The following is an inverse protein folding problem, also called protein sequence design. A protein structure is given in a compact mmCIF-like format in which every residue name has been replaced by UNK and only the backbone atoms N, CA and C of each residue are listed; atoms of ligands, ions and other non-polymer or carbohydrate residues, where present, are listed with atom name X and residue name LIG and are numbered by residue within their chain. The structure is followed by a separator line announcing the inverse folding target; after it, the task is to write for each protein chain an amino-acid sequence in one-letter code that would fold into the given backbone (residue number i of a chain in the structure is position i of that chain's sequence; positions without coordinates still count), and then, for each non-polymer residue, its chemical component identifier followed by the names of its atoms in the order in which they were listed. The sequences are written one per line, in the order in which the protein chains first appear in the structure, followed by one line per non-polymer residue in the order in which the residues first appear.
data_IF_595789645244
#
_entry.id   IF_595789645244
#
_cell.length_a   1.000
_cell.length_b   1.000
_cell.length_c   1.000
_cell.angle_alpha   90.00
_cell.angle_beta   90.00
_cell.angle_gamma   90.00
#
_symmetry.space_group_name_H-M   'P 1'
#
loop_
_entity.id
_entity.type
_entity.pdbx_description
1 polymer ?
#
# COMPACT_ATOMS: atom_id res chain seq x y z
N UNK A 1 21.86 7.07 -33.31
CA UNK A 1 22.93 7.81 -33.12
C UNK A 1 23.86 8.43 -34.42
N UNK A 2 23.53 9.80 -34.88
CA UNK A 2 24.51 10.51 -35.86
C UNK A 2 25.85 10.05 -35.48
N UNK A 3 26.47 9.23 -36.39
CA UNK A 3 28.00 8.88 -36.62
C UNK A 3 28.09 8.11 -35.56
N UNK A 4 27.56 7.08 -35.23
CA UNK A 4 28.19 5.96 -34.63
C UNK A 4 27.07 5.06 -34.88
N UNK A 5 27.54 3.83 -35.07
CA UNK A 5 27.03 1.92 -35.37
C UNK A 5 26.87 1.89 -33.77
N UNK A 6 24.78 1.68 -33.69
CA UNK A 6 24.30 1.29 -32.60
C UNK A 6 22.85 1.04 -32.53
N UNK A 7 22.44 0.34 -32.37
CA UNK A 7 20.88 0.65 -31.72
C UNK A 7 20.62 0.65 -30.53
N UNK A 8 19.29 1.87 -30.49
CA UNK A 8 18.26 1.55 -29.09
C UNK A 8 17.31 0.48 -29.28
N UNK A 9 17.29 0.14 -28.29
CA UNK A 9 15.65 -1.07 -28.53
C UNK A 9 15.27 -0.30 -27.08
N UNK A 10 14.09 -0.45 -26.90
CA UNK A 10 12.91 0.25 -26.20
C UNK A 10 11.97 -0.74 -25.68
N UNK A 11 11.18 -1.31 -25.43
CA UNK A 11 10.73 -2.36 -24.67
C UNK A 11 9.93 -2.42 -23.39
N UNK A 12 8.98 -2.97 -23.15
CA UNK A 12 8.29 -3.50 -22.14
C UNK A 12 8.68 -4.51 -21.14
N UNK A 13 8.63 -4.92 -19.82
CA UNK A 13 8.96 -5.96 -19.10
C UNK A 13 8.79 -7.57 -20.14
N UNK A 14 7.18 -7.02 -20.21
CA UNK A 14 6.72 -8.26 -21.18
C UNK A 14 6.86 -8.61 -22.46
N UNK A 15 7.78 -7.47 -22.95
CA UNK A 15 7.98 -6.94 -24.63
C UNK A 15 9.30 -8.61 -24.78
N UNK A 16 9.28 -8.77 -26.09
CA UNK A 16 10.08 -9.82 -26.39
C UNK A 16 11.48 -8.65 -27.03
N UNK A 17 12.56 -9.25 -25.81
CA UNK A 17 13.95 -9.18 -26.01
C UNK A 17 14.80 -10.35 -26.11
N UNK A 18 14.47 -11.57 -27.41
CA UNK A 18 14.98 -12.54 -27.49
C UNK A 18 16.20 -12.18 -28.99
N UNK A 19 16.84 -13.24 -28.46
CA UNK A 19 18.02 -13.11 -29.29
C UNK A 19 19.28 -11.82 -29.26
N UNK A 20 19.27 -10.89 -28.74
CA UNK A 20 19.96 -9.34 -28.82
C UNK A 20 20.49 -9.42 -27.81
N UNK A 21 22.03 -9.41 -28.29
CA UNK A 21 23.45 -9.17 -27.03
C UNK A 21 23.48 -7.81 -26.64
N UNK A 22 23.72 -7.37 -25.48
CA UNK A 22 22.94 -5.74 -24.84
C UNK A 22 24.50 -5.39 -24.28
N UNK A 23 25.49 -4.07 -24.99
CA UNK A 23 26.31 -3.76 -23.98
C UNK A 23 25.87 -2.91 -22.92
N UNK A 24 24.69 -1.94 -23.21
CA UNK A 24 24.21 -1.53 -22.02
C UNK A 24 22.51 -1.58 -21.69
N UNK A 25 22.75 -2.22 -20.81
CA UNK A 25 21.19 -2.74 -20.15
C UNK A 25 20.55 -1.29 -19.23
N UNK A 26 19.56 -0.66 -19.58
CA UNK A 26 18.97 0.43 -18.87
C UNK A 26 17.42 -0.04 -18.46
N UNK A 27 17.39 -0.28 -16.64
CA UNK A 27 16.11 -0.75 -16.30
C UNK A 27 15.59 0.36 -16.22
N UNK A 28 14.10 0.75 -16.52
CA UNK A 28 13.55 2.29 -16.02
C UNK A 28 11.96 1.54 -15.52
N UNK A 29 11.79 2.26 -14.41
CA UNK A 29 10.32 1.88 -13.86
C UNK A 29 9.77 0.71 -13.76
N UNK A 30 10.12 0.04 -13.23
CA UNK A 30 9.81 -1.55 -13.21
C UNK A 30 8.48 -2.05 -12.69
N UNK A 31 8.18 -1.04 -11.71
CA UNK A 31 6.95 -1.25 -11.03
C UNK A 31 5.86 -0.33 -11.48
N UNK A 32 4.28 -0.19 -11.90
CA UNK A 32 3.51 1.01 -12.29
C UNK A 32 2.84 1.63 -10.86
N UNK A 33 3.03 1.15 -9.69
CA UNK A 33 2.81 2.37 -8.71
C UNK A 33 2.76 0.92 -7.08
N UNK A 34 2.77 1.46 -6.27
CA UNK A 34 2.85 0.74 -5.38
C UNK A 34 1.84 -0.61 -5.08
N UNK A 35 1.12 -0.80 -5.43
CA UNK A 35 -0.44 -1.98 -5.47
C UNK A 35 0.54 -3.33 -6.38
N UNK A 36 1.54 -2.85 -7.86
CA UNK A 36 1.85 -4.33 -8.37
C UNK A 36 3.50 -3.91 -7.44
N UNK A 37 4.14 -3.29 -6.83
CA UNK A 37 5.48 -3.27 -6.26
C UNK A 37 5.23 -3.80 -4.41
N UNK A 38 4.03 -3.85 -4.18
CA UNK A 38 3.50 -5.01 -2.97
C UNK A 38 2.99 -5.99 -3.23
N UNK A 39 3.30 -6.70 -4.60
CA UNK A 39 2.35 -7.50 -4.80
C UNK A 39 3.39 -8.50 -4.60
N UNK A 40 3.48 -9.70 -3.74
CA UNK A 40 4.50 -11.16 -4.21
C UNK A 40 5.09 -11.63 -4.96
N UNK A 41 3.95 -12.01 -6.03
CA UNK A 41 4.04 -12.51 -7.06
C UNK A 41 4.47 -11.27 -8.17
N UNK A 42 4.24 -9.94 -8.24
CA UNK A 42 4.76 -9.38 -9.18
C UNK A 42 6.22 -9.21 -8.89
N UNK A 43 6.56 -8.96 -7.83
CA UNK A 43 8.60 -8.99 -7.66
C UNK A 43 9.12 -10.25 -7.40
N UNK A 44 8.35 -11.33 -7.67
CA UNK A 44 8.79 -12.84 -8.02
C UNK A 44 8.82 -12.76 -9.39
N UNK A 45 8.07 -12.26 -10.19
CA UNK A 45 8.17 -12.49 -12.07
C UNK A 45 9.21 -11.73 -12.18
N UNK A 46 8.79 -10.20 -11.39
CA UNK A 46 10.00 -9.32 -11.85
C UNK A 46 11.57 -10.33 -11.77
N UNK A 47 12.07 -10.51 -10.63
CA UNK A 47 13.23 -11.43 -10.23
C UNK A 47 13.36 -12.13 -11.11
N UNK A 48 12.48 -13.38 -11.70
CA UNK A 48 12.93 -14.32 -12.58
C UNK A 48 12.71 -13.98 -14.31
N UNK A 49 11.64 -12.57 -14.23
CA UNK A 49 12.83 -11.97 -15.25
C UNK A 49 14.12 -11.46 -15.50
N UNK A 50 14.38 -11.01 -14.50
CA UNK A 50 15.77 -10.18 -14.36
C UNK A 50 16.59 -10.88 -14.59
N UNK A 51 16.53 -12.22 -13.92
CA UNK A 51 17.58 -13.55 -14.27
C UNK A 51 17.55 -14.15 -15.02
N UNK A 52 16.15 -14.30 -15.47
CA UNK A 52 16.00 -15.54 -17.12
C UNK A 52 16.46 -14.37 -18.37
N UNK A 53 16.02 -13.21 -18.03
CA UNK A 53 15.67 -12.50 -19.63
C UNK A 53 16.93 -11.38 -19.27
N UNK A 54 17.40 -10.67 -18.35
CA UNK A 54 17.79 -9.62 -18.41
C UNK A 54 19.53 -10.41 -18.24
N UNK A 55 19.92 -10.95 -17.16
CA UNK A 55 21.35 -11.38 -17.04
C UNK A 55 21.80 -11.89 -18.18
N UNK A 56 20.97 -13.04 -18.61
CA UNK A 56 21.36 -13.69 -19.92
C UNK A 56 21.92 -13.39 -21.31
N UNK A 57 21.27 -12.01 -21.21
CA UNK A 57 21.70 -11.00 -22.70
C UNK A 57 23.47 -10.03 -22.16
N UNK A 58 23.71 -10.61 -21.00
CA UNK A 58 24.85 -9.64 -20.65
C UNK A 58 26.26 -10.10 -21.22
N UNK A 59 26.80 -9.83 -21.51
CA UNK A 59 28.41 -10.29 -22.07
C UNK A 59 29.18 -9.58 -21.24
N UNK A 60 30.53 -9.86 -21.13
CA UNK A 60 31.80 -9.51 -20.33
C UNK A 60 32.01 -8.00 -20.17
N UNK A 61 31.58 -7.46 -20.87
CA UNK A 61 31.97 -5.94 -21.06
C UNK A 61 30.51 -4.96 -21.21
N UNK A 62 29.36 -6.03 -20.98
CA UNK A 62 27.73 -5.04 -20.78
C UNK A 62 28.11 -4.71 -19.39
N UNK A 63 27.19 -3.10 -19.45
CA UNK A 63 27.23 -2.55 -18.03
C UNK A 63 25.85 -2.20 -17.72
N UNK A 64 25.20 -2.78 -16.78
CA UNK A 64 23.83 -2.19 -16.10
C UNK A 64 23.10 -1.40 -15.83
N UNK A 65 22.07 -0.09 -15.70
CA UNK A 65 21.83 0.47 -15.14
C UNK A 65 20.37 0.34 -14.73
N UNK A 66 20.36 0.24 -13.44
CA UNK A 66 19.02 0.29 -13.27
C UNK A 66 18.22 1.59 -11.90
N UNK A 67 17.08 1.73 -12.86
CA UNK A 67 16.46 3.81 -11.99
C UNK A 67 15.05 3.24 -11.82
N UNK A 68 15.00 3.53 -10.71
CA UNK A 68 13.18 3.34 -10.34
C UNK A 68 13.41 3.85 -9.24
N UNK A 69 11.98 4.42 -8.73
CA UNK A 69 11.42 5.05 -7.45
C UNK A 69 11.33 3.72 -6.27
N UNK A 70 11.78 3.65 -5.54
CA UNK A 70 11.64 2.66 -4.75
C UNK A 70 10.62 2.30 -3.79
N UNK A 71 9.76 1.58 -3.79
CA UNK A 71 8.70 0.67 -3.51
C UNK A 71 8.24 -0.08 -2.15
N UNK A 72 9.09 -1.13 -2.54
CA UNK A 72 9.17 -2.36 -1.19
C UNK A 72 10.79 -2.28 -1.48
N UNK A 73 10.66 -2.94 0.50
CA UNK A 73 11.96 -3.21 0.38
C UNK A 73 12.94 -4.67 -0.02
N UNK A 74 11.70 -5.41 -0.34
CA UNK A 74 11.92 -6.34 -1.85
C UNK A 74 11.53 -6.22 -3.04
N UNK A 75 11.67 -5.09 -3.49
CA UNK A 75 11.81 -4.28 -5.00
C UNK A 75 13.11 -5.04 -5.55
N UNK A 76 13.55 -5.19 -6.77
CA UNK A 76 14.38 -5.75 -7.52
C UNK A 76 16.05 -5.01 -7.22
N UNK A 77 15.96 -4.09 -6.64
CA UNK A 77 17.13 -3.13 -6.19
C UNK A 77 16.94 -3.95 -4.86
N UNK A 78 16.05 -3.74 -3.79
CA UNK A 78 16.38 -4.54 -2.79
C UNK A 78 16.78 -6.32 -3.22
N UNK A 79 16.09 -6.97 -3.63
CA UNK A 79 16.34 -8.23 -4.28
C UNK A 79 18.15 -8.47 -4.50
N UNK A 80 18.66 -7.56 -5.25
CA UNK A 80 20.12 -7.50 -6.11
C UNK A 80 20.57 -7.37 -4.40
N UNK A 81 20.35 -6.44 -3.88
CA UNK A 81 21.33 -5.48 -2.44
C UNK A 81 21.53 -7.28 -1.31
N UNK A 82 20.71 -7.48 -1.47
CA UNK A 82 20.75 -9.40 -0.28
C UNK A 82 21.46 -9.89 -1.22
N UNK A 83 21.55 -9.80 -2.35
CA UNK A 83 22.79 -11.50 -2.74
C UNK A 83 23.68 -10.70 -3.51
N UNK A 84 23.72 -9.56 -4.33
CA UNK A 84 24.90 -9.18 -4.38
C UNK A 84 26.16 -7.58 -3.26
N UNK A 85 26.90 -7.44 -3.81
CA UNK A 85 27.92 -6.36 -3.23
C UNK A 85 27.41 -5.42 -3.67
N UNK A 86 26.61 -4.31 -2.57
CA UNK A 86 26.43 -2.98 -3.26
C UNK A 86 27.18 -1.70 -2.40
N UNK A 87 27.52 -0.91 -3.07
CA UNK A 87 28.41 -0.37 -2.40
C UNK A 87 27.98 1.73 -2.66
N UNK A 88 27.19 1.98 -1.36
CA UNK A 88 26.66 3.63 -1.63
C UNK A 88 27.85 4.29 -2.28
N UNK A 89 27.34 5.04 -3.39
CA UNK A 89 28.32 6.00 -3.65
C UNK A 89 28.51 7.55 -3.60
N UNK A 90 29.19 7.62 -2.78
CA UNK A 90 29.24 9.10 -1.92
C UNK A 90 30.79 9.98 -2.32
N UNK A 91 31.74 9.56 -3.33
CA UNK A 91 32.86 9.95 -4.14
C UNK A 91 32.54 9.06 -5.49
N UNK A 92 33.49 10.27 -6.19
CA UNK A 92 33.24 9.77 -8.07
C UNK A 92 34.53 8.65 -8.11
N UNK A 93 35.59 9.35 -7.19
CA UNK A 93 36.55 8.39 -6.96
C UNK A 93 36.39 6.86 -6.45
N UNK A 94 34.77 6.25 -5.99
CA UNK A 94 34.73 5.20 -5.77
C UNK A 94 34.07 4.22 -7.53
N UNK A 95 33.73 5.02 -8.55
CA UNK A 95 33.53 4.56 -9.89
C UNK A 95 34.75 3.82 -9.96
N UNK A 96 35.78 4.42 -9.96
CA UNK A 96 37.30 3.64 -10.71
C UNK A 96 37.41 2.52 -9.54
N UNK A 97 37.47 2.41 -8.22
CA UNK A 97 37.64 1.40 -7.33
C UNK A 97 36.49 0.08 -7.37
N UNK A 98 35.09 0.16 -8.25
CA UNK A 98 34.20 -0.78 -8.65
C UNK A 98 34.76 -1.86 -9.36
N UNK A 99 34.81 -3.51 -8.61
CA UNK A 99 35.29 -4.30 -8.72
C UNK A 99 34.05 -5.12 -9.63
N UNK A 100 34.39 -6.03 -10.47
CA UNK A 100 33.48 -6.39 -11.67
C UNK A 100 32.69 -7.75 -10.18
N UNK A 101 31.16 -7.46 -10.29
CA UNK A 101 30.37 -8.01 -9.81
C UNK A 101 30.06 -7.43 -8.47
N UNK A 102 30.17 -5.94 -8.56
CA UNK A 102 30.07 -5.00 -7.17
C UNK A 102 28.65 -4.06 -8.28
N UNK A 103 27.73 -3.44 -7.19
CA UNK A 103 27.03 -2.68 -7.58
C UNK A 103 27.50 -1.04 -6.87
N UNK A 104 27.54 0.29 -7.99
CA UNK A 104 27.27 1.17 -6.95
C UNK A 104 25.81 2.28 -6.91
N UNK A 105 24.90 2.27 -5.47
CA UNK A 105 24.12 2.34 -5.30
C UNK A 105 24.37 4.35 -5.05
N UNK A 106 23.72 4.69 -5.79
CA UNK A 106 23.60 6.39 -6.39
C UNK A 106 21.93 6.41 -5.55
N UNK A 107 21.94 7.24 -4.15
CA UNK A 107 20.53 7.85 -3.90
C UNK A 107 20.26 9.48 -3.10
N UNK A 108 19.55 10.12 -4.02
CA UNK A 108 19.63 11.49 -3.05
C UNK A 108 18.33 11.70 -2.55
N UNK A 109 18.28 11.64 -0.95
CA UNK A 109 17.35 12.05 -0.96
C UNK A 109 16.71 13.40 -0.82
N UNK A 110 15.19 13.38 -0.76
CA UNK A 110 15.02 14.52 -1.03
C UNK A 110 14.74 15.89 -0.24
N UNK A 111 14.77 15.13 1.03
CA UNK A 111 15.23 15.71 2.23
C UNK A 111 16.32 15.70 2.95
N UNK A 112 17.59 16.44 2.69
CA UNK A 112 18.83 15.39 3.44
C UNK A 112 18.53 15.45 4.83
N UNK A 113 19.36 13.62 4.89
CA UNK A 113 19.30 13.25 6.52
C UNK A 113 20.53 13.04 6.72
N UNK A 114 21.45 12.49 5.59
CA UNK A 114 22.60 11.98 5.77
C UNK A 114 23.53 13.40 6.10
N UNK A 115 24.75 12.62 5.99
CA UNK A 115 26.09 13.59 6.13
C UNK A 115 26.55 14.13 5.17
N UNK A 116 26.80 15.43 4.83
CA UNK A 116 26.92 15.79 3.42
C UNK A 116 28.49 14.82 2.94
N UNK A 117 28.08 14.56 1.63
CA UNK A 117 29.12 13.97 1.01
C UNK A 117 29.67 14.65 -0.75
N UNK A 118 30.63 13.91 -1.05
CA UNK A 118 31.48 15.09 -2.21
C UNK A 118 30.51 15.02 -3.43
N UNK A 119 29.76 13.86 -3.61
CA UNK A 119 28.45 13.68 -4.75
C UNK A 119 27.26 14.99 -3.85
N UNK A 120 26.87 14.56 -2.86
CA UNK A 120 25.58 15.74 -2.79
C UNK A 120 26.31 16.32 -1.14
N UNK A 121 26.56 17.40 -1.07
CA UNK A 121 27.22 18.78 -0.63
C UNK A 121 25.91 19.19 0.81
N UNK A 122 25.00 19.23 0.37
CA UNK A 122 23.68 19.68 0.76
C UNK A 122 24.08 19.27 2.54
N UNK A 123 23.59 19.91 3.52
CA UNK A 123 23.56 20.41 4.86
C UNK A 123 21.85 19.17 5.04
N UNK A 124 22.00 18.11 6.60
CA UNK A 124 21.18 18.35 6.70
C UNK A 124 19.91 19.14 6.95
N UNK A 125 18.46 18.62 6.36
CA UNK A 125 17.40 19.83 6.00
C UNK A 125 17.00 20.31 4.85
N UNK A 126 18.08 20.24 4.28
CA UNK A 126 18.05 20.87 2.31
C UNK A 126 17.39 19.94 1.81
N UNK A 127 16.36 21.01 0.94
CA UNK A 127 16.26 20.15 -0.14
C UNK A 127 16.84 19.86 -1.13
N UNK A 128 16.15 18.48 -2.06
CA UNK A 128 17.14 18.35 -3.17
C UNK A 128 17.22 19.35 -4.26
N UNK A 129 16.05 19.97 -4.54
CA UNK A 129 15.31 20.67 -5.71
C UNK A 129 14.78 21.75 -5.11
N UNK A 130 14.98 22.74 -4.34
CA UNK A 130 14.04 23.90 -3.76
C UNK A 130 13.47 24.54 -4.62
N UNK A 131 13.74 24.47 -6.41
CA UNK A 131 12.76 25.54 -7.29
C UNK A 131 11.73 24.52 -7.52
N UNK A 132 11.91 23.09 -7.29
CA UNK A 132 10.82 22.43 -7.86
C UNK A 132 9.62 21.89 -6.30
N UNK A 133 10.46 21.89 -5.64
CA UNK A 133 9.57 20.85 -4.10
C UNK A 133 10.49 21.50 -3.17
N UNK A 134 10.38 22.41 -2.60
CA UNK A 134 10.66 23.11 -1.05
C UNK A 134 10.44 22.39 0.17
N UNK A 135 11.44 22.65 0.96
CA UNK A 135 11.08 21.93 2.12
C UNK A 135 9.68 21.98 3.23
N UNK A 136 8.96 23.18 2.45
CA UNK A 136 7.57 22.99 3.29
C UNK A 136 6.67 21.86 2.49
N UNK A 137 6.73 22.31 0.68
CA UNK A 137 5.92 21.06 0.13
C UNK A 137 6.32 19.65 0.67
N UNK A 138 7.60 19.12 0.83
CA UNK A 138 8.35 17.64 1.20
C UNK A 138 7.91 17.55 2.47
N UNK A 139 7.88 18.62 3.41
CA UNK A 139 7.18 18.00 5.17
C UNK A 139 6.10 18.14 4.92
N UNK A 140 5.35 18.68 4.22
CA UNK A 140 3.72 18.63 4.01
C UNK A 140 3.40 17.19 3.29
N UNK A 141 4.38 16.60 2.36
CA UNK A 141 4.15 15.14 1.73
C UNK A 141 3.96 14.25 2.79
N UNK A 142 5.07 14.42 3.46
CA UNK A 142 6.31 13.72 4.15
C UNK A 142 4.80 13.47 5.53
N UNK A 143 3.90 14.47 5.75
CA UNK A 143 3.14 14.19 6.62
C UNK A 143 1.80 13.51 6.29
N UNK A 144 1.09 13.60 5.07
CA UNK A 144 0.74 12.71 4.83
C UNK A 144 0.53 11.10 4.42
N UNK A 145 2.32 10.40 4.52
CA UNK A 145 2.53 9.16 4.42
C UNK A 145 3.84 9.23 4.46
N UNK A 146 4.04 9.21 5.66
CA UNK A 146 5.85 9.35 5.96
C UNK A 146 6.24 7.77 5.77
N UNK A 147 5.64 6.53 5.25
CA UNK A 147 6.06 5.30 5.31
C UNK A 147 6.28 5.53 3.57
N UNK A 148 5.25 5.83 2.89
CA UNK A 148 5.57 6.44 1.62
C UNK A 148 6.71 7.11 1.18
N UNK A 149 6.68 8.22 1.65
CA UNK A 149 7.51 9.52 1.52
C UNK A 149 9.22 8.65 1.87
N UNK A 150 9.64 8.02 2.82
CA UNK A 150 10.98 7.47 3.25
C UNK A 150 11.09 6.29 1.83
N UNK A 151 9.88 5.25 1.44
CA UNK A 151 10.23 4.70 0.08
C UNK A 151 10.59 5.76 -0.95
N UNK A 152 10.06 6.36 -1.11
CA UNK A 152 9.45 7.40 -2.64
C UNK A 152 10.64 8.51 -2.92
N UNK A 153 10.78 8.87 -1.39
CA UNK A 153 11.17 10.64 -1.76
C UNK A 153 12.66 10.11 -0.94
N UNK A 154 12.94 9.60 -0.43
CA UNK A 154 14.03 9.12 0.52
C UNK A 154 14.98 8.06 -0.11
N UNK A 155 14.25 6.94 -0.92
CA UNK A 155 14.72 5.93 -0.93
C UNK A 155 14.88 4.77 -0.14
N UNK A 156 14.38 4.90 0.78
CA UNK A 156 14.55 4.20 2.12
C UNK A 156 13.40 3.22 2.31
N UNK A 157 12.87 2.09 1.28
CA UNK A 157 11.60 1.16 1.88
C UNK A 157 11.94 0.78 3.10
N UNK A 158 10.71 0.73 4.10
CA UNK A 158 11.09 0.45 5.73
C UNK A 158 11.59 -0.99 5.87
N UNK A 159 12.24 -0.87 6.92
CA UNK A 159 12.99 -2.82 7.07
C UNK A 159 11.53 -3.65 7.20
N UNK A 160 11.64 -5.04 6.69
CA UNK A 160 11.72 -6.38 7.05
C UNK A 160 11.32 -6.26 9.41
N UNK A 161 9.80 -6.59 9.40
CA UNK A 161 9.58 -6.74 10.90
C UNK A 161 8.85 -5.26 11.35
N UNK A 162 8.93 -4.56 10.52
CA UNK A 162 8.07 -2.89 10.96
C UNK A 162 6.64 -3.01 11.26
N UNK A 163 6.02 -2.48 12.23
CA UNK A 163 4.85 -2.62 12.47
C UNK A 163 4.04 -1.68 11.45
N UNK A 164 3.40 -2.37 10.68
CA UNK A 164 2.27 -1.97 9.78
C UNK A 164 1.76 -0.34 9.96
N UNK A 165 1.06 -0.53 11.52
CA UNK A 165 -0.04 0.23 12.09
C UNK A 165 0.71 1.21 13.22
N UNK A 166 1.16 0.10 14.41
CA UNK A 166 1.28 0.15 15.50
C UNK A 166 0.32 0.95 16.59
N UNK A 167 0.50 1.78 17.37
CA UNK A 167 -0.60 2.01 17.98
C UNK A 167 -0.80 3.51 17.77
N UNK A 168 -0.84 4.03 16.55
CA UNK A 168 -0.90 5.20 15.48
C UNK A 168 -2.00 5.83 15.58
N UNK A 169 -3.26 5.20 15.68
CA UNK A 169 -4.67 5.53 15.56
C UNK A 169 -4.90 6.90 16.20
N UNK A 170 -5.59 7.49 15.66
CA UNK A 170 -6.38 9.00 16.26
C UNK A 170 -7.36 8.22 16.97
N UNK A 171 -7.25 8.87 18.46
CA UNK A 171 -8.42 8.13 18.81
C UNK A 171 -10.08 9.47 19.21
N UNK A 172 -10.77 9.10 19.47
CA UNK A 172 -11.92 9.87 20.14
C UNK A 172 -12.91 9.15 21.46
N UNK A 173 -13.27 10.22 22.45
CA UNK A 173 -14.06 10.16 23.06
C UNK A 173 -15.45 9.85 23.01
N UNK A 174 -16.10 11.37 22.34
CA UNK A 174 -17.63 10.90 21.71
C UNK A 174 -17.66 11.19 20.29
N UNK A 175 -18.79 11.04 19.42
CA UNK A 175 -18.91 11.10 18.16
C UNK A 175 -18.74 12.39 18.08
N UNK A 176 -18.61 12.96 16.98
CA UNK A 176 -18.69 14.03 16.60
C UNK A 176 -20.13 14.26 16.24
N UNK A 177 -20.96 15.75 16.00
CA UNK A 177 -22.39 16.08 16.20
C UNK A 177 -23.01 15.72 14.33
N UNK A 178 -22.07 16.22 13.68
CA UNK A 178 -22.25 16.24 12.60
C UNK A 178 -21.97 14.84 11.36
N UNK A 179 -22.03 14.01 12.02
CA UNK A 179 -21.96 12.06 11.36
C UNK A 179 -23.30 12.44 10.35
N UNK A 180 -22.38 12.03 9.07
CA UNK A 180 -23.62 12.25 7.72
C UNK A 180 -24.35 11.04 7.95
N UNK A 181 -23.72 9.79 7.73
CA UNK A 181 -23.89 7.96 7.58
C UNK A 181 -22.89 7.45 8.77
N UNK A 182 -24.11 6.15 8.80
CA UNK A 182 -23.35 4.92 9.44
C UNK A 182 -23.56 3.83 8.42
N UNK A 183 -21.95 2.75 8.53
CA UNK A 183 -21.86 1.79 7.59
C UNK A 183 -21.48 0.59 8.64
N UNK A 184 -21.49 -0.43 7.65
CA UNK A 184 -21.00 -1.53 8.22
C UNK A 184 -20.06 -2.37 7.40
N UNK A 185 -18.99 -3.00 7.13
CA UNK A 185 -17.94 -3.42 6.55
C UNK A 185 -17.73 -5.30 7.13
N UNK A 186 -18.17 -6.38 6.34
CA UNK A 186 -17.99 -7.29 7.10
C UNK A 186 -16.96 -8.57 5.75
N UNK A 187 -15.96 -9.27 6.68
CA UNK A 187 -14.94 -9.83 6.12
C UNK A 187 -15.52 -11.21 6.74
N UNK A 188 -16.25 -12.48 6.13
CA UNK A 188 -16.71 -13.49 6.60
C UNK A 188 -15.57 -15.07 6.82
N UNK A 189 -15.47 -15.28 7.53
CA UNK A 189 -14.90 -16.98 7.99
C UNK A 189 -16.01 -17.74 7.70
N UNK A 190 -15.44 -18.98 7.11
CA UNK A 190 -16.66 -19.76 6.79
C UNK A 190 -16.33 -21.02 7.53
N UNK A 191 -14.98 -21.37 7.48
CA UNK A 191 -13.99 -22.84 7.98
C UNK A 191 -12.79 -22.42 8.42
N UNK A 192 -12.26 -23.08 9.29
CA UNK A 192 -11.08 -22.71 9.94
C UNK A 192 -10.39 -22.32 10.56
N UNK A 193 -9.12 -21.49 10.77
CA UNK A 193 -8.59 -20.84 12.11
C UNK A 193 -8.71 -19.26 11.66
N UNK A 194 -9.34 -19.21 10.52
CA UNK A 194 -9.77 -17.46 10.09
C UNK A 194 -10.58 -16.77 11.40
N UNK A 195 -10.76 -15.85 11.47
CA UNK A 195 -11.87 -14.31 12.58
C UNK A 195 -12.93 -13.80 11.58
N UNK A 196 -14.06 -14.23 11.61
CA UNK A 196 -15.33 -13.33 11.11
C UNK A 196 -14.31 -11.98 11.89
N UNK A 197 -14.70 -10.85 10.69
CA UNK A 197 -14.42 -9.67 11.00
C UNK A 197 -15.35 -8.41 10.23
N UNK A 198 -16.68 -7.79 11.67
CA UNK A 198 -17.45 -7.03 11.20
C UNK A 198 -17.53 -5.65 11.95
N UNK A 199 -16.87 -4.59 11.38
CA UNK A 199 -17.03 -3.36 11.67
C UNK A 199 -18.04 -2.20 11.75
N UNK A 200 -18.84 -1.69 12.28
CA UNK A 200 -19.61 -0.66 12.09
C UNK A 200 -19.15 0.77 12.41
N UNK A 201 -19.36 1.99 11.82
CA UNK A 201 -18.72 3.03 11.81
C UNK A 201 -19.36 3.82 11.02
N UNK A 202 -19.02 5.04 11.66
CA UNK A 202 -19.93 6.37 11.43
C UNK A 202 -18.94 7.39 10.47
N UNK A 203 -19.12 7.91 9.56
CA UNK A 203 -18.60 8.93 9.14
C UNK A 203 -19.29 10.07 8.45
N UNK A 204 -18.08 11.32 8.95
CA UNK A 204 -19.16 12.81 9.33
C UNK A 204 -18.75 13.26 7.85
N UNK A 205 -19.36 15.02 8.01
CA UNK A 205 -19.18 15.52 6.49
C UNK A 205 -17.84 15.64 5.88
N UNK A 206 -16.56 15.78 6.65
CA UNK A 206 -15.57 15.90 6.03
C UNK A 206 -15.10 14.37 4.99
N UNK A 207 -15.81 13.11 5.87
CA UNK A 207 -14.91 12.24 5.16
C UNK A 207 -14.19 11.04 6.15
N UNK A 208 -14.13 11.69 7.32
CA UNK A 208 -13.35 10.95 8.32
C UNK A 208 -14.54 10.07 9.07
N UNK A 209 -13.53 9.21 9.39
CA UNK A 209 -14.37 7.38 9.62
C UNK A 209 -13.85 6.98 11.00
N UNK A 210 -15.31 7.14 11.57
CA UNK A 210 -15.19 6.76 13.33
C UNK A 210 -15.46 5.36 13.76
N UNK A 211 -14.63 4.43 13.84
CA UNK A 211 -15.20 2.93 14.44
C UNK A 211 -16.24 2.96 15.43
N UNK A 212 -17.60 2.85 15.38
CA UNK A 212 -18.52 2.64 16.51
C UNK A 212 -18.24 1.37 17.27
N UNK A 213 -18.06 0.08 16.27
CA UNK A 213 -18.72 -1.34 17.04
C UNK A 213 -17.82 -2.10 16.04
N UNK A 214 -17.99 -3.35 16.69
CA UNK A 214 -17.38 -4.81 15.73
C UNK A 214 -17.39 -6.41 16.65
N UNK A 215 -17.39 -6.98 15.94
CA UNK A 215 -17.79 -8.06 15.91
C UNK A 215 -16.59 -8.97 15.33
N UNK A 216 -15.35 -9.51 16.08
CA UNK A 216 -14.27 -10.38 16.02
C UNK A 216 -14.17 -11.45 16.54
N UNK A 217 -14.31 -12.19 15.61
CA UNK A 217 -14.65 -13.84 16.55
C UNK A 217 -14.30 -14.81 16.08
N UNK A 218 -13.97 -16.47 16.60
CA UNK A 218 -14.28 -17.68 15.19
C UNK A 218 -15.16 -18.39 15.95
N UNK A 219 -15.87 -17.92 16.37
CA UNK A 219 -17.34 -18.68 16.55
C UNK A 219 -17.57 -19.13 15.26
N UNK A 220 -18.87 -19.73 15.21
CA UNK A 220 -19.46 -20.53 13.84
C UNK A 220 -20.57 -19.68 13.41
N UNK A 221 -20.44 -19.80 11.73
CA UNK A 221 -21.23 -19.02 11.48
C UNK A 221 -22.81 -18.37 11.78
N UNK A 222 -23.33 -19.13 12.23
CA UNK A 222 -24.83 -19.39 12.93
C UNK A 222 -24.93 -18.74 14.47
N UNK A 223 -23.52 -18.68 15.18
CA UNK A 223 -23.42 -17.81 15.77
C UNK A 223 -23.38 -16.35 15.46
N UNK A 224 -22.30 -16.05 14.38
CA UNK A 224 -21.99 -14.64 14.11
C UNK A 224 -22.83 -14.02 13.35
N UNK A 225 -24.03 -14.75 12.32
CA UNK A 225 -25.20 -14.07 11.65
C UNK A 225 -25.97 -13.49 12.78
N UNK A 226 -25.74 -14.20 13.73
CA UNK A 226 -26.80 -13.29 15.01
C UNK A 226 -25.90 -11.80 16.00
N UNK A 227 -25.07 -11.98 15.86
CA UNK A 227 -24.21 -11.66 16.41
C UNK A 227 -24.07 -10.31 15.60
N UNK A 228 -23.60 -10.32 14.14
CA UNK A 228 -23.38 -9.32 13.84
C UNK A 228 -24.97 -8.56 13.13
N UNK A 229 -26.11 -8.78 13.16
CA UNK A 229 -27.34 -8.57 12.85
C UNK A 229 -27.52 -7.94 14.50
N UNK A 230 -27.53 -8.03 15.24
CA UNK A 230 -27.75 -7.26 16.82
C UNK A 230 -26.87 -6.24 16.75
N UNK A 231 -25.72 -6.11 16.16
CA UNK A 231 -24.64 -5.31 16.26
C UNK A 231 -25.05 -4.15 15.21
N UNK A 232 -25.64 -3.92 14.22
CA UNK A 232 -25.98 -3.54 13.29
C UNK A 232 -27.41 -3.12 13.99
N UNK A 233 -28.58 -3.50 14.23
CA UNK A 233 -29.51 -3.05 14.71
C UNK A 233 -29.14 -2.41 16.10
N UNK A 234 -28.04 -2.43 16.71
CA UNK A 234 -27.95 -1.60 17.73
C UNK A 234 -27.40 -0.19 17.62
N UNK A 235 -26.12 -0.02 16.81
CA UNK A 235 -25.37 0.95 15.80
C UNK A 235 -26.98 1.41 15.01
N UNK A 236 -27.98 1.23 14.98
CA UNK A 236 -28.79 1.81 13.89
C UNK A 236 -27.86 1.50 12.51
N UNK A 237 -27.24 1.07 11.99
CA UNK A 237 -27.16 0.90 10.61
C UNK A 237 -27.61 0.81 9.65
N UNK A 238 -27.92 1.00 8.28
CA UNK A 238 -28.41 1.19 6.89
C UNK A 238 -27.87 0.61 5.96
N UNK A 239 -26.90 0.59 5.86
CA UNK A 239 -26.06 -0.38 4.85
C UNK A 239 -24.69 -1.09 5.45
N UNK A 240 -25.13 -2.19 4.69
CA UNK A 240 -24.36 -3.38 5.68
C UNK A 240 -23.28 -3.60 4.02
N UNK A 241 -22.07 -3.95 4.13
CA UNK A 241 -21.25 -4.54 3.03
C UNK A 241 -20.42 -6.06 3.50
N UNK A 242 -20.74 -7.06 2.77
CA UNK A 242 -20.23 -8.24 3.01
C UNK A 242 -19.41 -8.94 1.72
N UNK A 243 -18.04 -9.06 2.20
CA UNK A 243 -17.56 -9.92 1.34
C UNK A 243 -17.58 -11.25 0.77
N UNK A 244 -17.97 -11.65 -0.17
CA UNK A 244 -18.82 -13.02 -0.71
C UNK A 244 -18.02 -13.94 -0.67
N UNK A 245 -17.06 -13.95 -0.40
CA UNK A 245 -15.73 -15.28 -0.80
C UNK A 245 -16.06 -15.95 0.65
N UNK A 246 -15.88 -17.46 0.35
CA UNK A 246 -16.04 -18.45 1.30
C UNK A 246 -17.51 -18.80 2.06
N UNK A 247 -18.40 -18.71 1.12
CA UNK A 247 -19.85 -18.36 1.84
C UNK A 247 -20.67 -17.25 1.95
N UNK A 248 -20.17 -16.06 1.90
CA UNK A 248 -20.59 -15.04 2.62
C UNK A 248 -21.72 -14.26 1.49
N UNK A 249 -22.43 -15.08 0.58
CA UNK A 249 -23.39 -14.72 0.21
C UNK A 249 -24.75 -15.33 1.55
N UNK A 250 -24.54 -16.66 1.69
CA UNK A 250 -25.30 -17.19 3.21
C UNK A 250 -25.29 -16.52 4.09
N UNK A 251 -24.63 -16.14 4.83
CA UNK A 251 -23.96 -15.28 5.66
C UNK A 251 -25.01 -13.38 5.76
N UNK A 252 -24.55 -12.83 4.49
CA UNK A 252 -25.39 -11.48 4.36
C UNK A 252 -26.88 -11.70 4.04
N UNK A 253 -27.37 -12.99 3.24
CA UNK A 253 -28.64 -13.57 3.55
C UNK A 253 -29.53 -13.64 4.77
N UNK A 254 -28.44 -14.40 5.89
CA UNK A 254 -29.05 -14.60 7.12
C UNK A 254 -28.94 -13.39 7.96
N UNK A 255 -28.32 -12.15 8.17
CA UNK A 255 -28.01 -11.07 8.14
C UNK A 255 -29.26 -10.05 7.67
N UNK A 256 -29.46 -10.65 6.72
CA UNK A 256 -30.75 -9.44 6.19
C UNK A 256 -31.82 -9.72 6.59
N UNK A 257 -31.89 -10.86 6.78
CA UNK A 257 -33.31 -11.36 7.62
C UNK A 257 -33.79 -10.67 9.06
N UNK A 258 -32.42 -11.17 9.72
CA UNK A 258 -32.57 -10.63 11.34
C UNK A 258 -32.22 -9.24 11.64
N UNK A 259 -31.68 -8.66 10.54
CA UNK A 259 -31.69 -7.11 10.63
C UNK A 259 -32.38 -6.42 9.62
N UNK A 260 -33.84 -6.26 9.22
CA UNK A 260 -34.65 -5.99 8.57
C UNK A 260 -34.31 -4.19 7.52
N UNK A 261 -33.87 -3.72 8.63
CA UNK A 261 -33.90 -2.30 8.37
C UNK A 261 -32.71 -1.89 8.64
N UNK A 262 -31.62 -2.53 7.93
CA UNK A 262 -30.35 -2.88 7.47
C UNK A 262 -30.50 -3.19 6.14
N UNK A 263 -29.92 -2.33 4.98
CA UNK A 263 -29.48 -2.97 3.53
C UNK A 263 -28.75 -3.65 3.64
N UNK A 264 -28.53 -5.29 3.52
CA UNK A 264 -27.31 -5.88 3.03
C UNK A 264 -26.77 -5.97 1.54
N UNK A 265 -25.69 -5.73 1.61
CA UNK A 265 -24.92 -5.99 0.50
C UNK A 265 -23.55 -6.70 0.04
N UNK A 266 -23.56 -7.73 -0.61
CA UNK A 266 -22.33 -8.59 -0.92
C UNK A 266 -21.84 -8.70 -2.24
N UNK A 267 -19.99 -8.37 -2.29
CA UNK A 267 -19.66 -8.23 -3.33
C UNK A 267 -18.70 -9.53 -3.43
N UNK A 268 -17.79 -9.67 -4.62
CA UNK A 268 -16.31 -10.28 -4.44
C UNK A 268 -15.55 -9.82 -4.58
N UNK A 269 -14.52 -9.72 -3.49
CA UNK A 269 -12.97 -9.18 -3.38
C UNK A 269 -12.21 -10.20 -4.25
N UNK A 270 -11.45 -9.61 -5.34
CA UNK A 270 -10.44 -9.89 -6.43
C UNK A 270 -9.61 -9.56 -6.37
N UNK A 271 -9.24 -8.17 -5.63
CA UNK A 271 -7.74 -7.97 -5.30
C UNK A 271 -6.58 -8.70 -4.04
N UNK A 272 -5.84 -8.93 -4.83
CA UNK A 272 -4.68 -9.84 -3.59
C UNK A 272 -4.69 -8.73 -2.51
N UNK A 273 -4.89 -9.37 -1.58
CA UNK A 273 -5.15 -9.11 0.07
C UNK A 273 -3.92 -7.97 0.85
N UNK A 274 -2.74 -8.86 0.62
CA UNK A 274 -1.36 -7.89 1.24
C UNK A 274 -1.13 -6.56 0.38
N UNK A 275 -1.19 -7.12 -0.84
CA UNK A 275 -1.41 -5.44 -1.85
C UNK A 275 -2.05 -4.27 -1.68
N UNK A 276 -3.43 -4.74 -0.84
CA UNK A 276 -4.43 -4.02 -0.75
C UNK A 276 -4.30 -3.24 0.83
N UNK A 277 -3.66 -4.34 1.76
CA UNK A 277 -3.56 -4.01 3.13
C UNK A 277 -1.85 -3.02 3.18
N UNK A 278 -0.91 -3.23 2.70
CA UNK A 278 0.20 -2.13 2.45
C UNK A 278 0.07 -1.24 1.62
N UNK A 279 -0.91 -0.55 0.05
CA UNK A 279 -0.90 -0.01 -0.01
C UNK A 279 -1.44 1.26 0.95
N UNK A 280 -2.74 0.37 1.20
CA UNK A 280 -3.80 2.29 1.72
C UNK A 280 -3.72 1.80 3.37
N UNK A 281 -2.40 1.23 3.79
CA UNK A 281 -1.83 1.42 5.49
C UNK A 281 -2.31 2.83 5.85
N UNK A 282 -1.10 3.78 4.65
CA UNK A 282 -1.22 5.21 5.51
C UNK A 282 -3.33 6.13 5.11
N UNK A 283 -3.55 5.91 4.52
CA UNK A 283 -5.38 6.14 4.12
C UNK A 283 -5.56 5.65 5.24
N UNK A 284 -5.57 4.18 5.74
CA UNK A 284 -6.09 3.44 6.98
C UNK A 284 -6.11 4.22 8.44
N UNK A 285 -4.68 4.92 8.19
CA UNK A 285 -4.25 5.99 9.69
C UNK A 285 -4.76 6.98 9.57
N UNK A 286 -4.94 7.88 8.41
CA UNK A 286 -5.23 8.99 8.18
C UNK A 286 -6.48 9.48 8.34
N UNK A 287 -7.52 8.48 7.76
CA UNK A 287 -9.15 8.37 8.00
C UNK A 287 -9.71 7.94 8.96
N UNK A 288 -9.20 6.88 9.74
CA UNK A 288 -9.42 5.95 10.79
C UNK A 288 -9.58 7.15 12.36
N UNK A 289 -10.67 6.55 13.01
CA UNK A 289 -10.78 7.11 14.30
C UNK A 289 -11.29 5.81 15.07
N UNK A 290 -10.65 5.68 16.15
CA UNK A 290 -10.71 4.45 16.98
C UNK A 290 -11.54 4.99 18.49
N UNK A 291 -12.23 4.43 19.49
CA UNK A 291 -12.60 5.09 20.71
C UNK A 291 -11.67 4.68 21.73
N UNK A 292 -11.70 5.96 22.28
CA UNK A 292 -10.46 5.78 23.27
C UNK A 292 -10.14 4.36 24.32
N UNK A 293 -11.60 3.87 24.10
CA UNK A 293 -11.78 2.44 24.96
C UNK A 293 -11.60 1.08 24.15
N UNK A 294 -10.94 1.92 22.68
CA UNK A 294 -11.42 0.28 21.94
C UNK A 294 -10.33 -0.95 22.19
N UNK A 295 -9.49 -0.52 23.09
CA UNK A 295 -8.20 -1.69 23.45
C UNK A 295 -9.05 -2.42 24.35
N UNK A 296 -10.09 -2.45 25.67
CA UNK A 296 -11.06 -3.23 26.28
C UNK A 296 -12.34 -3.32 25.98
N UNK A 297 -13.05 -2.61 24.91
CA UNK A 297 -13.95 -3.05 24.24
C UNK A 297 -13.51 -4.44 23.65
N UNK A 298 -12.05 -4.28 22.50
CA UNK A 298 -12.38 -5.10 21.15
C UNK A 298 -10.70 -5.59 21.60
N UNK A 299 -10.18 -6.61 22.46
CA UNK A 299 -8.96 -6.93 22.98
C UNK A 299 -8.32 -7.71 21.70
N UNK A 300 -8.89 -8.64 21.06
CA UNK A 300 -7.94 -9.35 19.76
C UNK A 300 -8.06 -8.46 18.97
N UNK A 301 -8.66 -7.44 18.90
CA UNK A 301 -8.85 -7.30 17.47
C UNK A 301 -7.99 -5.73 17.56
N UNK A 302 -7.53 -5.30 18.49
CA UNK A 302 -7.06 -4.50 19.05
C UNK A 302 -5.21 -4.52 18.72
N UNK A 303 -5.34 -6.00 19.38
CA UNK A 303 -3.68 -6.81 19.15
C UNK A 303 -3.52 -7.13 17.85
N UNK A 304 -4.34 -7.40 16.93
CA UNK A 304 -3.92 -8.16 15.65
C UNK A 304 -3.47 -6.90 14.45
N UNK A 305 -4.24 -5.61 14.89
CA UNK A 305 -4.31 -4.16 14.41
C UNK A 305 -2.78 -3.95 14.80
N UNK A 306 -2.38 -3.60 15.93
CA UNK A 306 -1.19 -2.73 16.50
C UNK A 306 -0.17 -3.62 16.52
N UNK A 307 -0.46 -4.78 16.47
CA UNK A 307 0.87 -5.99 15.93
C UNK A 307 1.11 -6.23 14.92
N UNK A 308 0.29 -5.80 13.65
CA UNK A 308 0.56 -6.25 12.14
C UNK A 308 1.98 -5.42 11.87
N UNK A 309 2.40 -6.55 10.98
CA UNK A 309 3.84 -6.65 10.10
C UNK A 309 3.88 -6.15 8.89
N UNK A 310 4.28 -4.94 8.12
CA UNK A 310 4.81 -5.25 6.75
C UNK A 310 5.36 -6.59 6.17
N UNK A 311 5.65 -7.30 6.95
CA UNK A 311 6.34 -8.41 6.40
C UNK A 311 4.97 -9.59 6.50
N UNK A 312 4.07 -9.37 5.51
CA UNK A 312 3.02 -10.47 5.16
C UNK A 312 2.63 -12.00 5.83
N UNK A 313 3.89 -12.79 5.62
CA UNK A 313 3.92 -13.65 5.90
C UNK A 313 4.88 -13.98 7.60
N UNK A 314 4.52 -12.91 8.26
CA UNK A 314 5.47 -12.87 9.61
C UNK A 314 3.37 -12.72 10.58
N UNK A 315 2.52 -12.53 9.76
CA UNK A 315 1.16 -12.18 10.80
C UNK A 315 0.29 -13.44 10.38
N UNK A 316 -0.48 -13.88 11.69
CA UNK A 316 -0.93 -14.86 11.87
C UNK A 316 -2.43 -14.67 11.27
N UNK A 317 -3.02 -13.71 11.50
CA UNK A 317 -4.12 -13.13 10.93
C UNK A 317 -4.12 -11.59 10.26
N UNK A 318 -4.79 -11.86 9.53
CA UNK A 318 -5.12 -10.44 8.28
C UNK A 318 -6.69 -10.15 8.47
N UNK A 319 -7.51 -10.70 8.89
CA UNK A 319 -9.16 -10.36 8.63
C UNK A 319 -9.40 -8.88 8.61
N UNK A 320 -8.27 -8.09 10.12
CA UNK A 320 -8.85 -7.14 10.74
C UNK A 320 -8.20 -5.85 9.98
N UNK A 321 -7.03 -6.20 9.45
CA UNK A 321 -6.31 -4.75 8.62
C UNK A 321 -6.94 -4.69 7.05
N UNK A 322 -7.55 -6.02 7.04
CA UNK A 322 -8.41 -6.02 5.43
C UNK A 322 -9.42 -5.32 5.24
N UNK A 323 -10.13 -5.77 6.89
CA UNK A 323 -11.49 -5.03 6.95
C UNK A 323 -11.38 -3.02 7.35
N UNK A 324 -10.17 -3.07 7.72
CA UNK A 324 -9.98 -1.65 7.66
C UNK A 324 -9.36 -0.85 6.36
N UNK A 325 -8.70 -1.97 6.08
CA UNK A 325 -8.41 -1.43 4.06
C UNK A 325 -9.79 -1.73 3.30
N UNK A 326 -10.66 -2.11 3.68
CA UNK A 326 -12.18 -2.46 2.77
C UNK A 326 -12.83 -1.12 3.32
N UNK A 327 -13.31 -0.81 4.03
CA UNK A 327 -13.71 0.41 4.77
C UNK A 327 -12.80 1.82 3.93
N UNK A 328 -11.86 1.76 3.82
CA UNK A 328 -11.15 3.30 3.53
C UNK A 328 -11.50 2.79 1.93
N UNK A 329 -11.29 2.10 1.14
CA UNK A 329 -11.19 1.59 -0.12
C UNK A 329 -12.93 2.37 -0.70
N UNK A 330 -13.80 1.94 0.59
CA UNK A 330 -15.40 2.35 -0.23
C UNK A 330 -15.94 3.39 0.00
N UNK A 331 -15.28 4.30 1.33
CA UNK A 331 -15.36 5.52 1.89
C UNK A 331 -14.87 6.58 1.24
N UNK A 332 -13.57 6.78 0.96
CA UNK A 332 -12.64 7.48 0.67
C UNK A 332 -12.04 7.00 -0.54
N UNK A 333 -11.40 6.26 -1.37
CA UNK A 333 -10.93 5.82 -2.40
C UNK A 333 -12.04 6.22 -3.74
N UNK A 334 -13.19 5.14 -3.72
CA UNK A 334 -14.76 5.33 -4.43
C UNK A 334 -15.26 6.67 -4.37
N UNK A 335 -15.08 7.01 -3.35
CA UNK A 335 -15.78 8.55 -3.90
C UNK A 335 -14.70 9.24 -4.17
N UNK A 336 -13.80 9.11 -4.33
CA UNK A 336 -12.60 10.53 -5.43
C UNK A 336 -12.46 9.97 -6.26
N UNK A 337 -12.63 8.60 -6.48
CA UNK A 337 -12.58 8.22 -8.45
C UNK A 337 -14.20 8.91 -8.91
N UNK A 338 -15.26 8.71 -7.87
CA UNK A 338 -16.56 9.19 -7.99
C UNK A 338 -16.67 10.78 -8.62
N UNK A 339 -16.13 11.85 -7.64
CA UNK A 339 -15.53 12.87 -8.20
C UNK A 339 -14.94 13.21 -9.34
N UNK A 340 -13.87 12.84 -8.96
CA UNK A 340 -12.92 13.37 -10.27
C UNK A 340 -13.63 12.73 -11.82
N UNK A 341 -14.25 11.75 -12.04
CA UNK A 341 -15.18 11.27 -13.47
C UNK A 341 -16.11 12.66 -13.71
N UNK A 342 -16.89 12.65 -12.20
CA UNK A 342 -17.87 14.12 -12.61
C UNK A 342 -17.18 15.48 -12.86
N UNK A 343 -16.22 15.46 -12.44
CA UNK A 343 -15.11 16.89 -13.00
C UNK A 343 -14.79 16.35 -14.40
N UNK A 344 -14.18 15.45 -14.94
CA UNK A 344 -13.99 15.29 -16.41
C UNK A 344 -15.07 15.12 -17.44
N UNK A 345 -16.18 15.20 -16.91
CA UNK A 345 -17.68 15.14 -17.69
C UNK A 345 -18.23 16.52 -18.38
N UNK A 346 -17.46 17.61 -17.47
CA UNK A 346 -18.02 18.88 -17.27
C UNK A 346 -16.87 19.77 -18.57
N UNK A 347 -16.55 19.17 -19.61
CA UNK A 347 -15.84 19.34 -20.93
C UNK A 347 -16.64 21.13 -21.28
N UNK A 348 -15.87 21.92 -21.81
CA UNK A 348 -16.13 23.52 -21.96
C UNK A 348 -17.76 23.13 -23.14
N UNK A 349 -18.35 23.50 -22.57
CA UNK A 349 -19.66 23.74 -23.96
C UNK A 349 -19.33 24.86 -25.02
N UNK A 350 -18.50 24.22 -25.80
CA UNK A 350 -18.18 25.01 -26.67
C UNK A 350 -19.58 26.31 -27.55
N UNK A 351 -18.75 27.16 -27.06
CA UNK A 351 -19.72 28.57 -27.96
C UNK A 351 -19.92 28.37 -29.11
N UNK A 352 -21.09 28.68 -29.81
CA UNK A 352 -21.16 29.21 -31.15
C UNK A 352 -20.98 30.59 -31.17
#
# INVERSE_FOLDING_TARGET
IIGRRGELLSVGREGSLTGNRVDVFILDDLYKDALEANSPVTRENCWEWYTSVVRTRMHNASRELIVFTRWHEEDLIGMIASRERVVSLTDWAQIDALKRGEWLHLNFEAIKESSPSALDPRMPGEALWPEQQDIDLLTAKRRLDTARFDCMYQGRPSPQGSLLYGDNFAEYESLPSDIVRFGNYTDTADTGDDYLCSICYAVDVDGVIYLTDAVYTREPMEVTETAVAEMLCRNRTRQATVESNNGGRGFARAVQRLAPSTRVEWFHQSGNKEARILSNSATVLHSLRVPADWRQRWPELYRHVVTYRRVFTSNRWHDAPDVLTGIVEREVLDRLDRRLRRISFVGPKGGR
#
